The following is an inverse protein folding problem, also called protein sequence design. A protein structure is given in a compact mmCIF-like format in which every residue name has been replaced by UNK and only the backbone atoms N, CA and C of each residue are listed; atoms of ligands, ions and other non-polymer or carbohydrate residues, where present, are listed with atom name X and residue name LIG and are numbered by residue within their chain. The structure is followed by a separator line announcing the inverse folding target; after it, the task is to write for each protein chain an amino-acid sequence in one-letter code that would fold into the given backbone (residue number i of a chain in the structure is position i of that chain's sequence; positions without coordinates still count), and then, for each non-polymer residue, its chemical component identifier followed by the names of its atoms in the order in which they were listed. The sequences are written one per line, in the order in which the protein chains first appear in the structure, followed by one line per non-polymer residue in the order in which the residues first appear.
data_IF_042305073471
#
_entry.id   IF_042305073471
#
_cell.length_a   1.000
_cell.length_b   1.000
_cell.length_c   1.000
_cell.angle_alpha   90.00
_cell.angle_beta   90.00
_cell.angle_gamma   90.00
#
_symmetry.space_group_name_H-M   'P 1'
#
loop_
_entity.id
_entity.type
_entity.pdbx_description
1 polymer ?
#
# COMPACT_ATOMS: atom_id res chain seq x y z
N UNK A 1 -5.04 29.79 -7.27
CA UNK A 1 -3.76 29.77 -6.54
C UNK A 1 -2.85 29.54 -7.76
N UNK A 2 -1.76 29.40 -7.95
CA UNK A 2 -0.69 28.70 -8.74
C UNK A 2 -0.68 27.16 -7.72
N UNK A 3 -0.79 26.15 -8.69
CA UNK A 3 -0.08 24.35 -7.85
C UNK A 3 0.64 24.05 -8.13
N UNK A 4 1.62 23.17 -7.44
CA UNK A 4 2.63 22.67 -8.06
C UNK A 4 2.35 21.38 -7.87
N UNK A 5 2.65 20.38 -8.81
CA UNK A 5 2.52 19.42 -8.80
C UNK A 5 3.92 18.46 -9.09
N UNK A 6 3.89 17.14 -8.41
CA UNK A 6 5.18 16.25 -8.98
C UNK A 6 5.08 15.21 -9.81
N UNK A 7 6.06 14.56 -10.48
CA UNK A 7 6.14 13.59 -11.04
C UNK A 7 7.00 12.62 -10.98
N UNK A 8 7.33 11.47 -10.84
CA UNK A 8 8.69 10.23 -11.27
C UNK A 8 8.90 10.35 -12.84
N UNK A 9 9.89 10.19 -13.46
CA UNK A 9 9.99 10.58 -14.96
C UNK A 9 11.86 10.04 -14.27
N UNK A 10 12.27 9.84 -16.18
CA UNK A 10 13.34 9.62 -16.47
C UNK A 10 14.24 10.84 -16.41
N UNK A 11 15.28 10.70 -16.57
CA UNK A 11 16.26 11.84 -16.63
C UNK A 11 16.12 12.41 -17.86
N UNK A 12 15.99 11.27 -18.69
CA UNK A 12 16.05 11.76 -20.41
C UNK A 12 14.90 12.40 -20.50
N UNK A 13 14.04 11.76 -19.99
CA UNK A 13 12.38 12.25 -20.02
C UNK A 13 11.81 13.63 -19.29
N UNK A 14 12.97 13.66 -17.91
CA UNK A 14 12.67 15.40 -17.17
C UNK A 14 13.70 16.05 -18.24
N UNK A 15 14.57 15.98 -18.94
CA UNK A 15 14.81 16.90 -20.01
C UNK A 15 14.38 17.54 -20.99
N UNK A 16 13.26 16.35 -21.85
CA UNK A 16 12.41 16.69 -23.15
C UNK A 16 11.14 17.29 -22.19
N UNK A 17 10.93 16.67 -20.95
CA UNK A 17 10.01 18.08 -20.58
C UNK A 17 10.06 19.71 -19.94
N UNK A 18 11.07 19.76 -19.64
CA UNK A 18 11.87 21.23 -19.32
C UNK A 18 12.12 21.56 -21.14
N UNK A 19 12.71 21.01 -21.82
CA UNK A 19 12.47 21.44 -23.29
C UNK A 19 11.52 21.91 -23.93
N UNK A 20 9.89 21.63 -23.43
CA UNK A 20 8.68 21.39 -24.03
C UNK A 20 8.24 20.78 -24.97
N UNK A 21 8.42 19.50 -24.82
CA UNK A 21 8.23 18.07 -25.59
C UNK A 21 7.42 17.18 -24.35
N UNK A 22 6.50 17.77 -24.20
CA UNK A 22 5.59 16.71 -23.22
C UNK A 22 4.56 15.91 -23.84
N UNK A 23 5.11 15.66 -25.58
CA UNK A 23 3.98 14.45 -25.85
C UNK A 23 5.05 13.27 -25.52
N UNK A 24 6.53 13.08 -24.95
CA UNK A 24 6.86 11.89 -24.18
C UNK A 24 6.72 11.67 -23.35
N UNK A 25 5.45 12.43 -21.99
CA UNK A 25 5.06 11.67 -20.55
C UNK A 25 3.33 12.07 -20.86
N UNK A 26 2.73 10.89 -20.88
CA UNK A 26 1.40 10.67 -20.36
C UNK A 26 1.58 10.96 -18.97
N UNK A 27 1.49 11.44 -18.70
CA UNK A 27 0.77 12.36 -17.24
C UNK A 27 -0.78 11.74 -16.98
N UNK A 28 -1.15 11.10 -17.59
CA UNK A 28 -2.59 10.42 -17.06
C UNK A 28 -2.12 8.76 -16.43
N UNK A 29 -0.93 8.55 -16.52
CA UNK A 29 -0.28 7.44 -16.05
C UNK A 29 0.75 7.73 -14.72
N UNK A 30 0.92 9.09 -15.28
CA UNK A 30 2.20 9.47 -13.89
C UNK A 30 1.84 10.36 -13.36
N UNK A 31 0.67 10.88 -13.15
CA UNK A 31 0.14 12.44 -12.17
C UNK A 31 -1.48 11.76 -11.81
N UNK A 32 -1.18 11.19 -10.43
CA UNK A 32 -2.50 11.12 -9.51
C UNK A 32 -2.83 12.61 -9.02
N UNK A 33 -4.00 12.97 -9.61
CA UNK A 33 -4.71 13.81 -9.51
C UNK A 33 -5.30 13.94 -8.51
N UNK A 34 -4.66 14.58 -7.14
CA UNK A 34 -5.03 15.37 -6.04
C UNK A 34 -3.88 15.83 -4.92
N UNK A 35 -3.90 16.53 -4.33
CA UNK A 35 -3.11 17.50 -3.61
C UNK A 35 -2.76 16.25 -2.74
N UNK A 36 -0.98 16.94 -3.60
CA UNK A 36 0.34 16.15 -3.53
C UNK A 36 0.51 16.61 -1.95
N UNK A 37 0.27 15.71 -1.30
CA UNK A 37 1.26 15.75 0.34
C UNK A 37 1.92 13.98 -0.27
N UNK A 38 2.91 13.70 -1.09
CA UNK A 38 4.00 12.86 -0.77
C UNK A 38 2.65 11.27 -0.40
N UNK A 39 2.05 11.16 -0.84
CA UNK A 39 1.16 9.55 -0.73
C UNK A 39 2.16 8.94 -2.27
N UNK A 40 3.28 8.25 -2.31
CA UNK A 40 3.57 7.22 -3.37
C UNK A 40 2.87 7.52 -4.36
N UNK A 41 3.70 8.04 -5.82
CA UNK A 41 2.99 8.07 -6.77
C UNK A 41 3.59 6.92 -7.58
N UNK A 42 3.03 6.38 -8.64
CA UNK A 42 3.21 5.12 -9.36
C UNK A 42 3.97 5.29 -10.43
N UNK A 43 4.38 6.43 -10.97
CA UNK A 43 5.12 7.20 -11.41
C UNK A 43 6.34 7.03 -11.11
N UNK A 44 6.49 7.46 -9.70
CA UNK A 44 8.21 6.76 -9.28
C UNK A 44 8.47 5.45 -9.03
N UNK A 45 7.28 4.59 -9.56
CA UNK A 45 7.95 3.02 -9.38
C UNK A 45 7.77 2.63 -10.80
N UNK A 46 7.42 3.15 -11.73
CA UNK A 46 7.74 2.80 -13.07
C UNK A 46 8.86 3.40 -13.72
N UNK A 47 9.34 4.59 -13.20
CA UNK A 47 10.81 5.66 -13.39
C UNK A 47 12.13 4.44 -13.04
N UNK A 48 11.72 3.75 -11.88
CA UNK A 48 13.03 2.90 -11.25
C UNK A 48 12.91 1.44 -11.97
N UNK A 49 11.65 0.65 -12.40
CA UNK A 49 12.09 -0.13 -13.31
C UNK A 49 12.73 -0.29 -14.84
N UNK A 50 13.30 1.18 -15.10
CA UNK A 50 13.85 1.36 -16.60
C UNK A 50 15.16 1.54 -15.76
N UNK A 51 16.00 0.34 -15.60
CA UNK A 51 17.52 0.45 -15.35
C UNK A 51 18.60 0.09 -16.22
N UNK A 52 19.05 0.30 -17.58
CA UNK A 52 20.20 -0.22 -18.34
C UNK A 52 20.81 1.16 -18.45
N UNK A 53 20.96 2.68 -18.25
CA UNK A 53 21.91 3.53 -18.18
C UNK A 53 21.62 4.67 -17.70
N UNK A 54 22.14 5.71 -17.46
CA UNK A 54 22.48 6.92 -16.61
C UNK A 54 21.32 8.13 -16.85
N UNK A 55 20.82 7.32 -18.77
CA UNK A 55 19.96 8.34 -19.26
C UNK A 55 18.57 8.01 -18.52
N UNK A 56 18.54 6.83 -17.46
CA UNK A 56 17.02 6.34 -17.27
C UNK A 56 17.21 6.28 -15.60
N UNK A 57 18.19 7.09 -15.14
CA UNK A 57 18.58 7.70 -13.41
C UNK A 57 16.73 8.56 -13.18
N UNK A 58 16.30 7.93 -12.39
CA UNK A 58 14.86 8.47 -11.83
C UNK A 58 15.09 9.96 -11.41
N UNK A 59 14.72 10.45 -11.92
CA UNK A 59 13.54 11.90 -10.77
C UNK A 59 12.53 12.84 -10.53
N UNK A 60 12.73 13.39 -10.08
CA UNK A 60 11.22 14.48 -9.35
C UNK A 60 11.05 15.92 -10.34
N UNK A 61 10.52 15.73 -11.34
CA UNK A 61 10.06 17.04 -11.53
C UNK A 61 8.98 17.52 -11.20
N UNK A 62 8.85 18.99 -10.62
CA UNK A 62 7.73 20.22 -10.25
C UNK A 62 7.05 20.58 -11.46
N UNK A 63 5.90 20.32 -12.08
CA UNK A 63 5.11 20.91 -12.45
C UNK A 63 4.09 22.09 -11.91
N UNK A 64 4.45 23.61 -12.29
CA UNK A 64 3.68 25.09 -11.54
C UNK A 64 2.42 24.69 -12.24
N UNK A 65 1.64 25.06 -12.05
CA UNK A 65 0.03 24.99 -12.71
C UNK A 65 -0.83 26.51 -12.77
N UNK A 66 -1.08 26.95 -13.77
CA UNK A 66 -1.33 28.35 -13.68
C UNK A 66 -3.51 27.85 -12.62
N UNK A 67 -3.68 26.76 -12.11
CA UNK A 67 -4.89 26.87 -11.41
C UNK A 67 -5.21 25.82 -10.90
N UNK A 68 -5.98 25.16 -9.73
CA UNK A 68 -6.00 24.09 -9.08
C UNK A 68 -7.93 23.30 -10.01
N UNK A 69 -8.39 24.07 -10.70
CA UNK A 69 -9.06 23.64 -11.44
C UNK A 69 -8.99 22.75 -12.93
N UNK A 70 -7.76 23.17 -13.08
CA UNK A 70 -7.51 22.62 -14.50
C UNK A 70 -6.98 20.99 -13.99
N UNK A 71 -6.93 20.47 -12.89
CA UNK A 71 -6.60 19.29 -12.40
C UNK A 71 -8.18 18.50 -13.22
N UNK A 72 -9.18 18.68 -12.28
CA UNK A 72 -10.30 18.07 -12.38
C UNK A 72 -11.08 18.20 -13.84
N UNK A 73 -10.35 18.78 -14.70
CA UNK A 73 -11.22 17.96 -16.15
C UNK A 73 -10.30 17.49 -17.40
N UNK A 74 -10.51 17.07 -18.23
CA UNK A 74 -10.37 16.42 -19.42
C UNK A 74 -9.49 17.54 -20.51
N UNK A 75 -9.29 18.87 -20.04
CA UNK A 75 -9.10 20.08 -20.51
C UNK A 75 -7.46 20.25 -20.43
N UNK A 76 -6.56 19.21 -19.11
CA UNK A 76 -4.74 19.42 -19.70
C UNK A 76 -4.43 18.61 -20.98
N UNK A 77 -5.45 18.22 -21.61
CA UNK A 77 -4.96 18.31 -23.36
C UNK A 77 -3.97 20.05 -24.23
N UNK A 78 -4.07 20.23 -23.04
CA UNK A 78 -3.30 21.88 -23.58
C UNK A 78 -2.18 22.40 -22.75
N UNK A 79 -1.11 22.10 -23.26
CA UNK A 79 0.58 22.21 -22.79
C UNK A 79 0.12 23.87 -22.47
N UNK A 80 -0.25 24.58 -22.56
CA UNK A 80 -0.63 26.46 -22.11
C UNK A 80 -0.93 26.37 -21.12
N UNK A 81 -0.91 25.12 -20.01
CA UNK A 81 -1.23 25.01 -18.77
C UNK A 81 -0.51 25.28 -17.69
N UNK A 82 0.79 24.84 -18.21
CA UNK A 82 2.20 24.50 -17.24
C UNK A 82 2.81 25.94 -17.59
N UNK A 83 3.12 26.38 -16.34
CA UNK A 83 3.62 27.98 -16.08
C UNK A 83 5.26 27.90 -16.16
N UNK A 84 5.87 26.76 -15.20
CA UNK A 84 7.30 25.89 -15.27
C UNK A 84 7.01 24.96 -15.11
N UNK A 85 8.15 24.55 -15.00
CA UNK A 85 8.86 23.00 -15.08
C UNK A 85 10.62 23.18 -14.76
N UNK A 86 10.42 22.40 -13.61
CA UNK A 86 12.49 22.32 -12.63
C UNK A 86 12.31 20.81 -12.73
N UNK A 87 13.91 19.90 -12.98
CA UNK A 87 14.25 18.96 -11.93
C UNK A 87 14.23 19.50 -10.35
N UNK A 88 13.47 18.47 -9.57
CA UNK A 88 14.11 19.21 -8.17
C UNK A 88 15.54 18.43 -7.79
N UNK A 89 16.39 19.21 -7.49
CA UNK A 89 17.72 18.74 -6.90
C UNK A 89 17.28 17.57 -5.12
N UNK A 90 18.57 16.82 -5.48
CA UNK A 90 17.96 15.85 -4.27
C UNK A 90 17.75 16.35 -2.99
N UNK A 91 18.65 17.59 -2.62
CA UNK A 91 18.82 18.35 -1.27
C UNK A 91 17.69 18.57 -0.78
N UNK A 92 17.26 19.55 -2.53
CA UNK A 92 15.76 20.30 -1.99
C UNK A 92 14.70 18.98 -1.87
N UNK A 93 14.96 18.00 -2.53
CA UNK A 93 13.77 17.09 -2.25
C UNK A 93 14.17 16.13 -0.92
N UNK A 94 14.74 15.88 -0.22
CA UNK A 94 15.01 16.19 0.53
C UNK A 94 14.61 16.89 2.37
N UNK A 95 15.05 17.88 1.98
CA UNK A 95 14.09 18.89 3.17
C UNK A 95 13.13 19.00 3.31
N UNK A 96 12.19 18.69 1.37
CA UNK A 96 10.38 18.96 1.51
C UNK A 96 10.22 17.57 1.83
N UNK A 97 10.43 16.05 1.37
CA UNK A 97 10.10 15.21 1.36
C UNK A 97 10.30 14.22 2.34
N UNK A 98 11.73 14.54 3.10
CA UNK A 98 12.37 13.58 3.64
C UNK A 98 12.92 12.41 3.35
N UNK A 99 13.15 12.16 2.35
CA UNK A 99 13.58 10.75 1.74
C UNK A 99 14.98 11.38 1.58
N UNK A 100 16.01 10.49 1.26
CA UNK A 100 17.29 10.54 0.55
C UNK A 100 17.51 9.41 -0.12
N UNK A 101 17.16 9.71 -1.46
CA UNK A 101 18.09 9.11 -2.40
C UNK A 101 19.90 9.29 -2.44
N UNK A 102 19.77 7.85 -2.63
CA UNK A 102 21.34 7.56 -2.81
C UNK A 102 22.76 8.94 -2.60
N UNK A 103 22.68 9.28 -1.17
CA UNK A 103 23.54 9.98 -1.22
C UNK A 103 25.10 9.69 -1.00
N UNK A 104 26.30 9.84 -1.67
CA UNK A 104 27.75 9.30 -1.07
C UNK A 104 27.61 9.17 0.13
N UNK A 105 27.21 10.25 1.14
CA UNK A 105 27.40 10.21 2.26
C UNK A 105 26.37 9.21 2.98
N UNK A 106 25.71 8.61 2.86
CA UNK A 106 24.82 7.02 3.15
C UNK A 106 25.49 5.48 2.61
N UNK A 107 26.86 6.12 1.73
CA UNK A 107 27.41 4.65 0.94
C UNK A 107 28.39 3.88 2.65
N UNK A 108 28.06 3.01 2.69
CA UNK A 108 28.68 2.20 3.46
C UNK A 108 28.21 2.46 4.99
N UNK A 109 26.92 2.64 5.20
CA UNK A 109 25.93 2.43 6.36
C UNK A 109 25.42 1.38 6.23
N UNK A 110 25.46 0.28 7.18
CA UNK A 110 24.05 -0.76 7.57
C UNK A 110 22.85 -0.16 7.40
N UNK A 111 22.15 -0.96 6.61
CA UNK A 111 20.74 -1.07 6.53
C UNK A 111 19.85 -1.72 7.10
N UNK A 112 18.40 -1.28 7.90
CA UNK A 112 18.18 -2.17 8.24
C UNK A 112 16.60 -1.52 8.27
N UNK A 113 15.98 -2.48 8.90
CA UNK A 113 14.21 -2.18 8.92
C UNK A 113 13.89 -2.27 10.57
N UNK A 114 13.14 -1.15 10.76
CA UNK A 114 12.26 -0.64 12.23
C UNK A 114 11.82 -1.71 12.79
N UNK A 115 11.70 -2.35 13.78
CA UNK A 115 10.97 -3.16 14.32
C UNK A 115 9.97 -3.10 15.20
N UNK A 116 10.62 -1.81 16.21
CA UNK A 116 9.68 -1.39 17.37
C UNK A 116 10.22 0.35 16.86
N UNK A 117 9.39 1.48 17.68
CA UNK A 117 9.22 2.27 18.07
C UNK A 117 8.56 2.89 19.40
N UNK A 118 9.21 3.43 20.32
CA UNK A 118 8.96 3.85 21.70
C UNK A 118 9.69 5.11 21.85
N UNK A 119 8.76 5.88 21.94
CA UNK A 119 9.53 7.70 22.94
C UNK A 119 10.74 8.05 22.53
N UNK A 120 11.15 7.98 21.18
CA UNK A 120 12.18 8.46 20.03
C UNK A 120 13.28 7.45 20.14
N UNK A 121 12.71 6.11 21.08
CA UNK A 121 13.66 4.71 20.88
C UNK A 121 13.24 3.81 19.75
N UNK A 122 14.39 3.26 18.79
CA UNK A 122 14.03 2.27 17.60
C UNK A 122 14.57 0.98 17.39
N UNK A 123 13.83 0.14 17.65
CA UNK A 123 14.88 -1.30 17.53
C UNK A 123 14.82 -1.61 15.79
N UNK A 124 16.51 -1.46 15.35
CA UNK A 124 16.22 -1.59 14.10
C UNK A 124 17.42 -3.52 13.73
N UNK A 125 16.38 -4.32 12.95
CA UNK A 125 17.40 -4.88 12.40
C UNK A 125 17.91 -4.63 10.64
N UNK A 126 19.37 -4.70 11.19
CA UNK A 126 20.21 -5.16 10.44
C UNK A 126 21.20 -6.62 10.38
N UNK A 127 20.62 -7.13 8.73
CA UNK A 127 20.76 -8.63 8.82
C UNK A 127 20.35 -9.55 10.02
N UNK A 128 21.04 -9.96 10.77
CA UNK A 128 20.98 -11.02 11.70
C UNK A 128 20.78 -10.44 12.96
N UNK A 129 21.41 -8.50 13.11
CA UNK A 129 21.51 -8.11 14.43
C UNK A 129 20.58 -7.07 14.84
N UNK A 130 20.69 -6.95 15.86
CA UNK A 130 19.94 -5.56 16.08
C UNK A 130 20.26 -4.45 17.25
N UNK A 131 19.90 -3.50 16.34
CA UNK A 131 20.22 -2.18 17.14
C UNK A 131 19.51 -0.97 17.99
N UNK A 132 19.51 -0.92 19.33
CA UNK A 132 18.89 -0.02 19.84
C UNK A 132 19.42 1.62 19.19
N UNK A 133 18.08 2.34 18.49
CA UNK A 133 18.96 3.77 17.75
C UNK A 133 17.90 4.69 18.33
N UNK A 134 18.82 5.76 18.18
CA UNK A 134 17.76 6.93 18.68
C UNK A 134 17.85 7.79 17.09
N UNK A 135 17.27 9.18 16.72
CA UNK A 135 17.70 9.71 15.73
C UNK A 135 18.89 10.62 15.76
N UNK A 136 19.56 11.13 14.83
CA UNK A 136 20.96 11.95 14.73
C UNK A 136 20.44 13.54 14.76
N UNK A 137 20.61 14.21 15.59
CA UNK A 137 20.71 15.66 15.88
C UNK A 137 19.52 16.29 16.30
N UNK A 138 19.41 17.58 16.57
CA UNK A 138 18.05 18.35 16.98
C UNK A 138 16.80 17.57 16.19
N UNK A 139 15.66 17.39 17.10
CA UNK A 139 14.39 16.51 16.70
C UNK A 139 13.89 17.60 15.02
N UNK A 140 14.39 18.74 14.40
CA UNK A 140 13.95 19.59 14.00
C UNK A 140 14.48 19.53 12.57
N UNK A 141 15.41 18.39 12.57
CA UNK A 141 16.12 18.00 10.63
C UNK A 141 14.98 17.11 10.32
N UNK A 142 13.89 16.35 11.51
CA UNK A 142 12.94 15.46 10.72
C UNK A 142 11.45 16.38 11.35
N UNK A 143 11.25 17.18 10.34
CA UNK A 143 10.10 17.99 10.30
C UNK A 143 9.02 17.02 10.84
N UNK A 144 8.13 18.08 10.75
CA UNK A 144 6.85 16.75 11.18
C UNK A 144 5.96 15.76 10.28
N UNK A 145 6.87 16.06 9.10
CA UNK A 145 6.96 14.96 7.69
C UNK A 145 7.59 13.97 7.68
N UNK A 146 8.77 13.56 8.66
CA UNK A 146 9.64 12.60 8.95
C UNK A 146 9.78 11.90 9.88
N UNK A 147 8.35 11.58 10.69
CA UNK A 147 8.65 10.27 11.74
C UNK A 147 8.54 8.86 11.10
N UNK A 148 9.51 8.63 11.34
CA UNK A 148 10.31 6.81 11.65
C UNK A 148 9.18 6.36 12.11
N UNK A 149 8.44 5.46 11.40
CA UNK A 149 7.62 3.66 11.91
C UNK A 149 8.43 2.85 11.26
N UNK A 150 7.32 1.99 12.33
CA UNK A 150 7.41 0.50 12.55
C UNK A 150 7.30 -0.06 11.05
N UNK A 151 8.11 -0.74 10.53
CA UNK A 151 8.33 -0.92 9.20
C UNK A 151 9.48 -0.44 8.06
N UNK A 152 9.90 0.97 8.54
CA UNK A 152 10.52 1.57 7.69
C UNK A 152 11.78 1.16 7.93
N UNK A 153 12.29 0.92 6.20
CA UNK A 153 14.10 0.74 5.91
C UNK A 153 14.66 2.28 6.21
N UNK A 154 15.60 1.78 7.02
CA UNK A 154 16.56 2.81 7.65
C UNK A 154 18.08 2.82 7.20
N UNK A 155 18.93 3.45 6.90
CA UNK A 155 20.21 3.23 6.88
C UNK A 155 20.84 3.84 8.90
N UNK A 156 21.65 3.02 9.22
CA UNK A 156 22.19 3.60 10.32
C UNK A 156 23.73 3.60 11.11
N UNK A 157 24.00 4.59 11.45
CA UNK A 157 25.59 4.19 12.30
C UNK A 157 25.89 3.59 13.18
N UNK A 158 26.10 2.26 12.98
CA UNK A 158 26.55 1.88 14.14
C UNK A 158 27.47 2.54 15.05
N UNK A 159 27.23 2.42 16.66
CA UNK A 159 28.40 3.03 17.39
C UNK A 159 28.80 1.80 18.08
N UNK A 160 28.11 0.73 18.40
CA UNK A 160 28.95 -0.71 18.73
C UNK A 160 28.00 -1.11 19.08
N UNK A 161 28.24 -2.58 19.55
CA UNK A 161 27.47 -4.08 19.38
C UNK A 161 26.14 -3.82 19.28
N UNK A 162 25.61 -2.82 20.19
CA UNK A 162 23.87 -2.71 20.52
C UNK A 162 23.59 -1.28 19.82
N UNK A 163 23.95 -0.88 20.01
CA UNK A 163 23.24 0.88 19.45
C UNK A 163 23.95 1.36 18.00
N UNK A 164 22.91 2.32 17.90
CA UNK A 164 23.36 2.68 16.49
C UNK A 164 22.62 4.31 16.44
N UNK A 165 22.51 5.21 15.51
CA UNK A 165 21.82 6.01 15.48
C UNK A 165 21.49 5.77 13.98
N UNK A 166 19.63 6.26 13.79
CA UNK A 166 19.51 6.23 12.26
C UNK A 166 20.11 7.76 11.66
N UNK A 167 20.48 7.37 10.64
CA UNK A 167 20.51 8.75 9.91
C UNK A 167 20.15 8.82 8.83
N UNK A 168 19.24 8.16 8.28
CA UNK A 168 18.20 8.44 6.78
C UNK A 168 17.26 7.38 7.22
N UNK A 169 15.95 7.62 6.55
CA UNK A 169 14.87 7.16 6.23
C UNK A 169 14.48 6.67 4.62
N UNK A 170 14.55 5.44 4.33
CA UNK A 170 14.96 5.23 3.18
C UNK A 170 13.65 5.52 2.10
N UNK A 171 13.02 5.60 0.90
CA UNK A 171 11.99 5.24 0.17
C UNK A 171 10.90 3.91 1.13
N UNK A 172 9.85 5.07 0.95
CA UNK A 172 8.12 3.90 1.14
C UNK A 172 8.13 3.34 0.17
N UNK A 173 8.22 1.75 0.20
CA UNK A 173 7.73 0.94 -1.21
C UNK A 173 5.94 0.99 -1.29
N UNK A 174 5.26 0.78 0.35
CA UNK A 174 3.86 0.93 0.01
C UNK A 174 3.16 1.90 1.50
N UNK A 175 2.38 2.01 1.53
CA UNK A 175 2.49 3.11 2.88
C UNK A 175 0.56 2.49 3.22
N UNK A 176 0.63 1.63 4.45
CA UNK A 176 -0.91 1.48 5.08
C UNK A 176 -1.72 2.30 5.73
N UNK A 177 -2.38 3.38 5.67
CA UNK A 177 -2.98 4.54 6.47
C UNK A 177 -4.20 4.00 7.01
N UNK A 178 -4.39 4.51 8.18
CA UNK A 178 -5.37 4.39 8.72
C UNK A 178 -6.03 5.30 10.12
N UNK A 179 -7.37 5.92 10.17
CA UNK A 179 -7.35 6.60 11.25
C UNK A 179 -7.22 5.80 13.19
N UNK A 180 -6.54 6.54 13.67
CA UNK A 180 -6.38 5.76 15.33
C UNK A 180 -8.01 6.05 16.29
N UNK A 181 -8.16 5.76 17.19
CA UNK A 181 -9.24 6.28 17.93
C UNK A 181 -9.13 7.49 18.15
N UNK A 182 -9.94 7.86 19.10
CA UNK A 182 -10.30 9.62 19.00
C UNK A 182 -9.17 10.72 19.39
N UNK A 183 -8.34 10.23 19.90
CA UNK A 183 -7.06 10.68 20.94
C UNK A 183 -5.76 10.13 19.90
N UNK A 184 -5.74 9.98 18.95
CA UNK A 184 -4.34 8.67 18.20
C UNK A 184 -3.99 9.35 16.79
N UNK A 185 -4.11 10.24 16.31
CA UNK A 185 -3.69 10.48 14.83
C UNK A 185 -4.21 9.33 13.56
N UNK A 186 -3.09 9.44 12.47
CA UNK A 186 -3.52 8.69 12.09
C UNK A 186 -1.70 7.36 12.34
N UNK A 187 -2.41 6.18 12.01
CA UNK A 187 -1.65 5.33 11.88
C UNK A 187 -1.21 4.85 10.89
N UNK A 188 -0.28 4.62 10.83
CA UNK A 188 0.69 4.07 9.55
C UNK A 188 1.56 3.17 9.73
N UNK A 189 1.54 2.19 8.92
CA UNK A 189 2.42 1.42 8.15
C UNK A 189 3.21 1.14 6.99
N UNK A 190 4.45 1.91 6.81
CA UNK A 190 5.39 1.70 5.78
C UNK A 190 5.81 0.57 5.42
N UNK A 191 5.98 0.27 4.04
CA UNK A 191 6.74 -1.34 3.49
C UNK A 191 5.99 -2.09 3.82
N UNK A 192 4.91 -2.55 4.18
CA UNK A 192 3.91 -3.13 4.01
C UNK A 192 4.10 -3.78 2.32
N UNK A 193 4.42 -5.03 2.30
CA UNK A 193 4.47 -5.63 1.22
C UNK A 193 3.45 -6.39 0.58
N UNK A 194 2.86 -7.22 1.59
CA UNK A 194 1.64 -8.28 1.86
C UNK A 194 0.45 -7.95 2.40
N UNK A 195 -0.67 -8.08 1.89
CA UNK A 195 -1.75 -8.00 2.34
C UNK A 195 -2.53 -9.49 2.23
N UNK A 196 -2.30 -10.50 3.85
CA UNK A 196 -2.84 -11.53 3.73
C UNK A 196 -4.65 -11.27 4.31
N UNK A 197 -5.72 -11.26 2.73
CA UNK A 197 -7.04 -11.12 3.21
C UNK A 197 -7.65 -12.57 4.03
N UNK A 198 -7.86 -12.75 4.87
CA UNK A 198 -8.47 -14.05 5.44
C UNK A 198 -9.65 -14.21 5.30
N UNK A 199 -10.46 -15.08 4.56
CA UNK A 199 -11.81 -15.43 5.12
C UNK A 199 -12.74 -16.72 5.34
N UNK A 200 -13.46 -16.64 5.86
CA UNK A 200 -13.77 -17.96 6.17
C UNK A 200 -14.54 -18.83 5.48
N UNK A 201 -14.77 -20.00 5.14
CA UNK A 201 -15.42 -20.40 3.95
C UNK A 201 -17.05 -20.88 4.87
N UNK A 202 -17.18 -20.87 5.98
CA UNK A 202 -18.13 -21.28 6.70
C UNK A 202 -18.43 -20.22 7.48
N UNK A 203 -17.74 -19.70 8.86
CA UNK A 203 -18.63 -18.69 9.94
C UNK A 203 -16.99 -17.78 10.29
N UNK A 204 -17.45 -16.53 10.01
CA UNK A 204 -18.52 -16.20 9.20
C UNK A 204 -17.86 -16.30 7.48
N UNK A 205 -19.23 -16.56 6.97
CA UNK A 205 -19.61 -16.62 5.21
C UNK A 205 -18.63 -16.17 4.53
N UNK A 206 -18.13 -16.48 3.39
CA UNK A 206 -17.55 -15.53 2.36
C UNK A 206 -18.40 -14.24 2.46
N UNK A 207 -17.85 -13.00 3.08
CA UNK A 207 -18.42 -11.83 2.54
C UNK A 207 -18.07 -10.79 1.34
N UNK A 208 -18.25 -11.22 0.57
CA UNK A 208 -17.35 -11.17 -1.19
C UNK A 208 -17.42 -9.49 -0.98
N UNK A 209 -18.47 -8.63 -0.97
CA UNK A 209 -18.16 -7.03 -0.25
C UNK A 209 -16.84 -6.96 0.24
N UNK A 210 -16.55 -7.19 1.62
CA UNK A 210 -16.15 -6.79 2.09
C UNK A 210 -14.45 -7.50 2.09
N UNK A 211 -14.28 -8.89 1.38
CA UNK A 211 -12.92 -8.82 0.58
C UNK A 211 -12.72 -8.16 -0.57
N UNK A 212 -13.79 -7.15 -1.17
CA UNK A 212 -13.26 -6.09 -2.27
C UNK A 212 -13.04 -5.41 -1.59
N UNK A 213 -13.63 -4.51 -0.22
CA UNK A 213 -13.18 -3.49 0.12
C UNK A 213 -12.02 -3.57 0.72
N UNK A 214 -10.95 -4.65 0.84
CA UNK A 214 -10.02 -4.81 1.78
C UNK A 214 -8.98 -4.93 0.25
N UNK A 215 -9.24 -5.49 -0.69
CA UNK A 215 -8.62 -5.10 -2.38
C UNK A 215 -8.49 -3.81 -2.09
N UNK A 216 -9.59 -3.13 -2.44
CA UNK A 216 -9.66 -1.85 -2.72
C UNK A 216 -8.20 -1.22 -2.30
N UNK A 217 -8.51 -1.33 -0.77
CA UNK A 217 -7.67 -0.85 -0.16
C UNK A 217 -6.10 -1.41 -0.26
N UNK A 218 -5.70 -2.87 -0.44
CA UNK A 218 -4.30 -3.01 -0.71
C UNK A 218 -4.09 -2.10 -2.02
N UNK A 219 -4.64 -2.12 -3.10
CA UNK A 219 -4.55 -1.69 -4.29
C UNK A 219 -3.95 0.25 -4.15
N UNK A 220 -5.06 0.86 -3.42
CA UNK A 220 -4.50 1.76 -3.40
C UNK A 220 -3.48 2.67 -1.92
N UNK A 221 -3.19 1.09 -1.34
CA UNK A 221 -1.82 1.49 -0.54
C UNK A 221 -0.35 0.76 -1.46
N UNK A 222 -0.74 0.28 -2.48
CA UNK A 222 0.41 -0.01 -3.15
C UNK A 222 1.09 -1.57 -2.61
N UNK A 223 0.02 -2.40 -2.31
CA UNK A 223 0.57 -3.68 -1.24
C UNK A 223 -0.17 -4.74 -1.93
N UNK A 224 1.09 -5.79 -2.01
CA UNK A 224 0.55 -6.89 -2.85
C UNK A 224 -0.51 -7.75 -2.16
N UNK A 225 -2.36 -8.05 -2.31
CA UNK A 225 -3.05 -8.25 -1.98
C UNK A 225 -3.22 -10.65 -1.74
N UNK A 226 -3.16 -10.99 -0.79
CA UNK A 226 -3.43 -12.41 -0.87
C UNK A 226 -4.68 -12.47 -0.55
N UNK A 227 -5.44 -13.62 -1.16
CA UNK A 227 -6.82 -14.11 -1.03
C UNK A 227 -6.91 -15.24 0.01
N UNK A 228 -6.68 -15.67 1.38
CA UNK A 228 -7.13 -16.72 1.95
C UNK A 228 -8.44 -17.05 2.86
N UNK A 229 -8.44 -18.20 1.94
CA UNK A 229 -9.79 -19.14 2.21
C UNK A 229 -10.12 -20.01 3.22
N UNK A 230 -10.13 -19.54 4.29
CA UNK A 230 -9.82 -20.32 6.01
C UNK A 230 -10.80 -21.40 5.69
N UNK A 231 -10.38 -22.42 7.00
CA UNK A 231 -11.40 -23.58 7.15
C UNK A 231 -12.01 -24.43 6.36
N UNK A 232 -11.65 -24.79 5.32
CA UNK A 232 -11.94 -25.76 4.31
C UNK A 232 -11.55 -26.82 4.76
N UNK A 233 -11.55 -27.58 5.92
CA UNK A 233 -11.71 -28.70 6.67
C UNK A 233 -13.41 -28.64 7.24
N UNK A 234 -13.88 -27.82 6.74
CA UNK A 234 -15.59 -27.61 7.50
C UNK A 234 -16.68 -27.76 5.89
N UNK A 235 -15.96 -27.53 5.01
CA UNK A 235 -16.10 -28.22 3.76
C UNK A 235 -16.86 -29.34 3.36
N UNK A 236 -17.91 -29.19 3.13
CA UNK A 236 -18.55 -30.98 2.50
C UNK A 236 -18.53 -30.93 0.86
N UNK A 237 -18.86 -29.81 0.31
CA UNK A 237 -18.61 -29.56 -1.11
C UNK A 237 -17.65 -28.38 -1.25
N UNK A 238 -16.82 -28.10 -2.30
CA UNK A 238 -15.74 -27.12 -2.79
C UNK A 238 -16.40 -26.54 -3.74
N UNK A 239 -17.76 -26.53 -4.59
CA UNK A 239 -18.16 -26.09 -5.89
C UNK A 239 -18.18 -24.51 -5.45
N UNK A 240 -18.87 -24.05 -4.49
CA UNK A 240 -19.33 -22.70 -4.18
C UNK A 240 -17.78 -21.87 -3.87
N UNK A 241 -16.91 -22.45 -2.92
CA UNK A 241 -15.60 -21.58 -2.90
C UNK A 241 -14.72 -21.26 -4.62
N UNK A 242 -14.44 -23.14 -4.61
CA UNK A 242 -14.07 -22.58 -6.09
C UNK A 242 -14.63 -21.92 -6.90
N UNK A 243 -16.01 -21.66 -7.25
CA UNK A 243 -16.73 -20.89 -8.21
C UNK A 243 -16.00 -19.23 -7.70
N UNK A 244 -16.26 -18.91 -6.74
CA UNK A 244 -15.60 -17.30 -6.24
C UNK A 244 -13.87 -17.24 -6.27
N UNK A 245 -13.57 -18.57 -6.17
CA UNK A 245 -12.20 -18.47 -6.31
C UNK A 245 -11.48 -17.64 -7.71
N UNK A 246 -12.67 -18.55 -8.48
CA UNK A 246 -11.89 -18.68 -10.14
C UNK A 246 -12.88 -17.13 -10.93
N UNK A 247 -13.13 -16.61 -10.01
CA UNK A 247 -13.82 -15.31 -10.31
C UNK A 247 -11.96 -13.93 -9.93
N UNK A 248 -11.91 -14.01 -8.46
CA UNK A 248 -10.99 -13.11 -8.51
C UNK A 248 -9.39 -13.97 -8.86
N UNK A 249 -9.20 -14.98 -8.78
CA UNK A 249 -8.20 -15.24 -9.97
C UNK A 249 -7.98 -15.17 -11.35
N UNK A 250 -9.26 -14.84 -12.39
CA UNK A 250 -9.44 -14.24 -13.40
C UNK A 250 -9.15 -12.61 -13.76
N UNK A 251 -9.06 -12.36 -12.38
CA UNK A 251 -8.82 -10.27 -12.16
C UNK A 251 -7.64 -10.41 -11.75
N UNK A 252 -6.53 -11.59 -11.58
CA UNK A 252 -5.31 -11.48 -11.47
C UNK A 252 -4.64 -11.79 -10.03
N UNK A 253 -5.42 -11.71 -8.79
CA UNK A 253 -5.41 -11.85 -7.94
C UNK A 253 -4.98 -13.39 -7.26
N UNK A 254 -4.06 -13.57 -6.81
CA UNK A 254 -3.93 -14.54 -6.02
C UNK A 254 -4.68 -15.26 -5.01
N UNK A 255 -4.96 -16.50 -5.30
CA UNK A 255 -5.33 -17.28 -3.85
C UNK A 255 -5.50 -18.20 -3.30
N UNK A 256 -5.10 -18.68 -2.09
CA UNK A 256 -4.64 -19.94 -1.35
C UNK A 256 -5.99 -20.44 -0.42
N UNK A 257 -6.24 -21.58 -0.31
CA UNK A 257 -7.42 -22.59 0.36
C UNK A 257 -6.85 -22.98 1.32
N UNK A 258 -6.82 -22.85 2.94
CA UNK A 258 -6.58 -23.38 4.07
C UNK A 258 -7.43 -23.97 5.04
N UNK A 259 -6.93 -24.53 5.91
CA UNK A 259 -7.21 -25.27 7.31
C UNK A 259 -5.90 -25.01 8.19
N UNK A 260 -6.50 -24.40 8.65
CA UNK A 260 -5.23 -24.01 10.33
C UNK A 260 -5.39 -25.06 11.16
N UNK A 261 -6.45 -26.25 10.92
CA UNK A 261 -6.78 -27.03 11.84
C UNK A 261 -5.71 -28.01 11.37
N UNK A 262 -6.30 -28.60 9.53
CA UNK A 262 -5.59 -29.91 9.11
C UNK A 262 -4.19 -29.25 8.79
N UNK A 263 -3.67 -28.32 8.53
CA UNK A 263 -2.12 -27.66 8.19
C UNK A 263 -2.55 -27.37 6.99
N UNK A 264 -2.98 -27.89 5.67
CA UNK A 264 -3.87 -27.72 4.36
C UNK A 264 -3.77 -26.16 4.01
N UNK A 265 -2.57 -25.76 3.10
CA UNK A 265 -2.36 -24.77 2.40
C UNK A 265 -1.21 -24.14 3.40
N UNK A 266 -0.61 -24.00 4.75
CA UNK A 266 -0.08 -23.27 5.75
C UNK A 266 1.63 -23.55 4.61
N UNK A 267 1.88 -24.35 4.06
CA UNK A 267 3.20 -24.37 3.85
C UNK A 267 3.71 -23.49 2.13
N UNK A 268 1.90 -23.43 1.22
CA UNK A 268 1.65 -22.23 0.20
C UNK A 268 1.76 -20.73 0.58
N UNK A 269 1.26 -20.54 2.06
CA UNK A 269 0.92 -19.40 2.72
C UNK A 269 2.61 -18.95 3.24
N UNK A 270 3.56 -19.65 3.66
CA UNK A 270 4.50 -19.33 4.05
C UNK A 270 5.67 -19.10 2.77
N UNK A 271 5.76 -19.74 1.89
CA UNK A 271 6.31 -19.54 0.65
C UNK A 271 5.81 -18.36 0.46
N UNK A 272 4.24 -17.65 0.16
CA UNK A 272 4.09 -16.56 -0.47
C UNK A 272 4.52 -15.23 0.71
N UNK A 273 4.50 -15.36 1.93
CA UNK A 273 4.78 -14.39 2.98
C UNK A 273 6.56 -14.27 2.84
N UNK A 274 7.00 -15.51 3.06
CA UNK A 274 8.78 -15.60 2.16
C UNK A 274 9.26 -14.12 1.91
N UNK A 275 10.36 -13.26 3.02
CA UNK A 275 10.84 -12.49 3.00
C UNK A 275 10.20 -11.26 2.30
N UNK A 276 8.78 -10.91 2.70
CA UNK A 276 7.74 -10.10 2.88
C UNK A 276 7.62 -9.51 4.30
N UNK A 277 7.58 -8.32 4.70
CA UNK A 277 6.48 -7.58 5.23
C UNK A 277 5.02 -7.81 5.03
N UNK A 278 4.56 -8.96 5.94
CA UNK A 278 3.20 -9.28 5.51
C UNK A 278 2.30 -8.72 7.30
N UNK A 279 0.74 -8.32 6.72
CA UNK A 279 0.02 -8.55 7.21
C UNK A 279 -1.39 -9.32 7.49
N UNK A 280 -1.91 -10.03 8.47
CA UNK A 280 -3.49 -10.01 8.22
C UNK A 280 -4.79 -9.38 8.37
N UNK A 281 -5.12 -9.62 7.51
CA UNK A 281 -6.79 -8.86 7.91
C UNK A 281 -7.87 -9.99 7.60
N UNK A 282 -9.20 -9.03 7.82
CA UNK A 282 -9.94 -9.60 7.73
C UNK A 282 -11.27 -9.49 9.07
N UNK A 283 -12.70 -10.35 8.94
CA UNK A 283 -13.50 -10.31 9.46
C UNK A 283 -13.25 -11.09 10.97
N UNK A 284 -13.92 -10.88 12.46
CA UNK A 284 -13.68 -11.66 13.31
C UNK A 284 -14.19 -12.93 13.21
N UNK A 285 -14.05 -14.04 13.89
CA UNK A 285 -13.91 -15.40 13.62
C UNK A 285 -13.37 -15.98 12.46
N UNK A 286 -12.80 -15.42 11.30
CA UNK A 286 -12.27 -15.70 9.97
C UNK A 286 -10.90 -16.87 10.70
N UNK A 287 -10.50 -16.85 11.80
CA UNK A 287 -9.54 -17.65 11.44
C UNK A 287 -7.79 -17.08 11.61
N UNK A 288 -7.79 -15.74 11.54
CA UNK A 288 -6.51 -14.91 11.41
C UNK A 288 -5.50 -15.50 12.48
N UNK A 289 -6.10 -15.50 14.12
CA UNK A 289 -4.81 -16.07 15.11
C UNK A 289 -4.52 -17.81 15.06
N UNK A 290 -5.60 -18.46 14.58
CA UNK A 290 -5.58 -19.79 14.49
C UNK A 290 -4.23 -19.91 13.36
N UNK A 291 -4.56 -19.03 12.29
CA UNK A 291 -3.41 -19.40 10.58
C UNK A 291 -2.44 -18.67 11.40
N UNK A 292 -1.44 -17.40 12.10
CA UNK A 292 -0.87 -17.46 12.74
C UNK A 292 -0.41 -18.04 13.75
N UNK A 293 -0.49 -18.45 14.20
CA UNK A 293 0.01 -19.88 15.45
C UNK A 293 0.29 -21.16 14.45
N UNK A 294 -0.34 -20.93 13.40
CA UNK A 294 -0.01 -22.54 12.55
C UNK A 294 1.27 -22.24 11.83
N UNK A 295 1.23 -20.88 11.08
CA UNK A 295 2.57 -20.44 10.16
C UNK A 295 3.31 -20.49 11.06
N UNK A 296 3.03 -19.82 12.18
CA UNK A 296 4.34 -19.35 13.52
C UNK A 296 4.26 -19.63 15.08
N UNK A 297 4.76 -21.33 15.12
CA UNK A 297 4.22 -21.34 16.30
C UNK A 297 4.89 -21.03 17.28
N UNK A 298 4.18 -20.37 18.63
CA UNK A 298 5.14 -19.45 19.86
C UNK A 298 5.03 -17.98 19.34
N UNK A 299 4.54 -17.70 18.68
CA UNK A 299 4.00 -16.75 18.22
C UNK A 299 3.45 -15.75 19.19
N UNK A 300 3.79 -15.37 20.49
CA UNK A 300 2.86 -14.74 21.43
C UNK A 300 2.50 -13.36 21.34
N UNK A 301 1.73 -13.61 19.86
CA UNK A 301 1.19 -12.10 19.86
C UNK A 301 -0.16 -12.60 20.78
N UNK A 302 -0.38 -11.11 21.10
CA UNK A 302 -1.72 -11.61 22.41
C UNK A 302 -3.13 -11.26 21.61
N UNK A 303 -3.70 -12.43 21.49
CA UNK A 303 -4.59 -13.20 21.08
C UNK A 303 -5.79 -12.91 22.27
N UNK A 304 -6.09 -11.95 21.89
CA UNK A 304 -7.23 -11.71 22.99
C UNK A 304 -8.27 -12.62 22.43
N UNK A 305 -8.59 -13.79 23.46
CA UNK A 305 -9.72 -14.27 23.44
C UNK A 305 -10.76 -13.36 24.21
N UNK A 306 -11.76 -13.77 23.47
CA UNK A 306 -12.76 -12.78 24.11
C UNK A 306 -13.10 -13.44 25.19
N UNK A 307 -12.74 -12.61 26.51
CA UNK A 307 -13.06 -12.73 27.59
C UNK A 307 -14.56 -11.97 27.93
N UNK A 308 -15.59 -13.13 28.02
CA UNK A 308 -16.72 -12.59 28.08
C UNK A 308 -17.46 -11.55 28.98
N UNK A 309 -16.46 -11.60 30.52
CA UNK A 309 -17.25 -11.02 32.06
C UNK A 309 -16.20 -10.21 32.33
N UNK A 310 -15.34 -9.44 31.72
CA UNK A 310 -14.84 -8.20 31.90
C UNK A 310 -14.83 -7.10 30.65
N UNK A 311 -15.39 -5.97 31.19
CA UNK A 311 -15.06 -4.76 30.20
C UNK A 311 -13.37 -4.38 30.23
N UNK A 312 -12.61 -4.84 29.60
CA UNK A 312 -11.26 -4.78 29.34
C UNK A 312 -10.74 -3.65 28.59
N UNK A 313 -10.84 -2.25 28.71
CA UNK A 313 -9.77 -1.81 27.87
C UNK A 313 -8.64 -1.71 27.81
N UNK A 314 -7.99 -3.07 27.25
CA UNK A 314 -6.19 -2.99 26.78
C UNK A 314 -6.15 -2.96 25.03
N UNK A 315 -6.13 -2.02 24.96
CA UNK A 315 -5.74 -1.63 23.82
C UNK A 315 -4.19 -2.10 23.62
N UNK A 316 -3.65 -2.57 22.52
CA UNK A 316 -2.23 -2.69 22.34
C UNK A 316 -2.19 -1.18 21.48
N UNK A 317 -1.35 -0.82 21.65
CA UNK A 317 -1.05 0.71 20.80
C UNK A 317 -0.14 1.26 19.49
N UNK A 318 1.18 0.12 19.68
CA UNK A 318 2.21 0.28 18.77
C UNK A 318 1.88 -0.90 17.26
N UNK A 319 2.32 -0.56 16.86
CA UNK A 319 2.69 -1.65 15.63
C UNK A 319 4.05 -2.05 16.13
N UNK A 320 4.30 -3.36 15.92
CA UNK A 320 5.20 -4.02 16.31
C UNK A 320 5.16 -5.24 14.92
N UNK A 321 6.97 -5.50 14.24
CA UNK A 321 7.13 -6.55 13.63
C UNK A 321 7.70 -7.63 14.25
N UNK A 322 7.13 -9.18 13.80
CA UNK A 322 8.25 -10.13 14.59
C UNK A 322 8.42 -11.02 13.16
N UNK A 323 10.09 -11.51 13.46
CA UNK A 323 10.48 -12.62 12.71
C UNK A 323 9.64 -13.53 12.58
N UNK A 324 9.53 -13.71 11.02
CA UNK A 324 9.23 -15.55 11.13
C UNK A 324 10.42 -16.99 10.69
N UNK A 325 10.23 -17.58 11.49
CA UNK A 325 11.44 -18.64 11.53
C UNK A 325 11.47 -18.89 10.23
N UNK A 326 10.88 -18.67 8.84
CA UNK A 326 11.16 -19.26 7.41
C UNK A 326 11.45 -17.62 6.64
N UNK A 327 11.94 -16.77 7.36
CA UNK A 327 12.24 -15.54 6.40
C UNK A 327 10.48 -14.81 6.46
N UNK A 328 11.35 -12.97 6.37
CA UNK A 328 10.36 -11.97 6.41
C UNK A 328 9.67 -11.35 7.54
N UNK A 329 8.67 -11.10 7.51
CA UNK A 329 8.25 -10.65 8.79
C UNK A 329 6.79 -10.44 8.93
N UNK A 330 6.02 -10.23 9.88
CA UNK A 330 4.52 -10.38 10.70
C UNK A 330 4.16 -9.10 11.18
N UNK A 331 3.63 -7.87 10.96
CA UNK A 331 3.13 -6.69 11.18
C UNK A 331 1.88 -7.03 12.28
N UNK A 332 2.25 -7.12 13.50
CA UNK A 332 1.05 -6.90 14.70
C UNK A 332 0.43 -5.54 14.78
N UNK A 333 -0.50 -5.27 13.77
CA UNK A 333 -1.13 -3.93 13.65
C UNK A 333 -2.72 -4.39 14.23
N UNK A 334 -3.00 -3.92 15.77
CA UNK A 334 -4.39 -3.88 16.28
C UNK A 334 -5.01 -3.22 15.71
N UNK A 335 -6.39 -3.46 15.17
CA UNK A 335 -7.26 -2.56 14.43
C UNK A 335 -7.12 -1.96 13.03
N UNK A 336 -6.82 -3.58 12.44
CA UNK A 336 -7.57 -3.68 10.62
C UNK A 336 -8.76 -4.00 10.96
N UNK A 337 -9.23 -4.03 11.81
CA UNK A 337 -10.72 -4.20 12.16
C UNK A 337 -12.02 -2.85 11.40
N UNK A 338 -11.83 -2.09 11.76
CA UNK A 338 -12.11 -0.91 11.27
C UNK A 338 -11.61 -0.26 9.87
N UNK A 339 -12.76 -0.55 8.99
CA UNK A 339 -12.19 -0.43 7.34
C UNK A 339 -13.18 0.75 6.61
N UNK A 340 -11.90 1.76 6.81
CA UNK A 340 -12.92 3.05 5.98
C UNK A 340 -11.74 3.06 4.93
N UNK A 341 -12.68 3.80 3.81
CA UNK A 341 -11.79 4.44 2.90
C UNK A 341 -10.97 5.68 3.09
N UNK A 342 -9.62 5.45 3.72
CA UNK A 342 -8.95 6.40 3.84
C UNK A 342 -7.93 6.93 3.01
N UNK A 343 -8.12 8.19 2.46
CA UNK A 343 -7.55 8.88 1.75
C UNK A 343 -7.87 8.47 0.14
N UNK A 344 -8.87 7.37 -0.19
CA UNK A 344 -9.23 6.97 -1.67
C UNK A 344 -9.77 8.01 -1.64
N UNK A 345 -10.17 8.59 -2.93
CA UNK A 345 -11.13 9.41 -3.40
C UNK A 345 -12.28 8.42 -4.32
N UNK A 346 -13.64 8.89 -4.35
CA UNK A 346 -14.24 7.69 -4.80
C UNK A 346 -14.50 7.64 -6.26
N UNK A 347 -14.06 8.99 -7.23
CA UNK A 347 -13.45 9.42 -8.02
C UNK A 347 -12.56 8.50 -8.78
N UNK A 348 -11.41 7.77 -8.47
CA UNK A 348 -10.79 6.93 -8.49
C UNK A 348 -10.79 5.38 -8.30
N UNK A 349 -12.53 5.47 -7.77
CA UNK A 349 -12.51 3.56 -7.16
C UNK A 349 -11.97 2.79 -8.63
N UNK A 350 -12.19 3.67 -9.69
CA UNK A 350 -11.89 2.69 -10.83
C UNK A 350 -10.92 1.99 -11.12
N UNK A 351 -9.89 3.10 -10.57
CA UNK A 351 -8.09 2.55 -10.36
C UNK A 351 -8.12 1.25 -9.75
N UNK A 352 -8.52 1.06 -8.85
CA UNK A 352 -8.39 0.05 -8.02
C UNK A 352 -9.59 -1.50 -7.34
N UNK A 353 -10.12 -1.81 -8.97
CA UNK A 353 -10.77 -3.01 -9.76
C UNK A 353 -10.06 -3.26 -10.96
N UNK A 354 -9.37 -3.89 -10.72
CA UNK A 354 -8.22 -4.59 -11.60
C UNK A 354 -8.96 -4.89 -13.44
N UNK A 355 -10.07 -5.77 -13.36
CA UNK A 355 -11.20 -5.38 -14.78
C UNK A 355 -11.84 -4.14 -15.06
N UNK A 356 -12.06 -3.14 -13.92
CA UNK A 356 -12.77 -2.40 -14.76
C UNK A 356 -11.58 -1.75 -15.03
N UNK A 357 -10.05 -1.36 -14.79
CA UNK A 357 -9.10 -0.61 -14.77
C UNK A 357 -8.70 -0.70 -16.26
N UNK A 358 -8.84 -1.93 -16.37
CA UNK A 358 -8.11 -2.26 -17.92
C UNK A 358 -9.07 -2.17 -19.13
N UNK A 359 -10.28 -1.67 -18.64
CA UNK A 359 -11.10 -1.35 -19.81
C UNK A 359 -11.28 0.49 -19.79
N UNK A 360 -10.89 1.21 -18.91
CA UNK A 360 -11.31 2.36 -18.59
C UNK A 360 -11.17 3.56 -20.05
N UNK A 361 -9.75 3.22 -20.91
CA UNK A 361 -9.44 3.84 -22.18
C UNK A 361 -10.34 3.19 -23.11
N UNK A 362 -11.54 2.47 -23.05
CA UNK A 362 -12.34 1.74 -24.56
C UNK A 362 -13.58 2.35 -24.12
N UNK A 363 -14.06 3.40 -23.07
CA UNK A 363 -15.01 3.99 -23.40
C UNK A 363 -15.05 4.89 -23.96
N UNK A 364 -16.05 5.46 -24.50
CA UNK A 364 -16.49 6.17 -25.44
C UNK A 364 -15.86 7.83 -25.25
N UNK A 365 -16.44 8.20 -23.80
CA UNK A 365 -16.11 9.25 -23.08
C UNK A 365 -15.27 9.21 -22.18
N UNK A 366 -14.79 9.96 -22.32
CA UNK A 366 -13.19 10.41 -21.04
C UNK A 366 -13.44 10.16 -19.51
N UNK A 367 -14.43 11.09 -19.41
CA UNK A 367 -15.30 10.98 -18.02
C UNK A 367 -15.92 9.98 -17.78
N UNK A 368 -16.04 8.60 -18.05
CA UNK A 368 -17.22 7.99 -17.67
C UNK A 368 -17.18 7.13 -16.56
N UNK A 369 -18.38 7.36 -15.52
CA UNK A 369 -18.53 6.79 -13.72
C UNK A 369 -18.58 5.39 -13.66
N UNK A 370 -18.99 4.82 -15.39
CA UNK A 370 -19.50 3.53 -15.55
C UNK A 370 -20.85 2.81 -15.03
N UNK A 371 -21.90 3.56 -14.52
CA UNK A 371 -23.13 3.68 -14.05
C UNK A 371 -24.34 4.01 -15.22
N UNK A 372 -24.13 4.49 -15.57
CA UNK A 372 -25.03 5.22 -16.69
C UNK A 372 -24.70 5.40 -17.71
N UNK A 373 -23.43 5.78 -18.37
CA UNK A 373 -22.95 6.18 -19.40
C UNK A 373 -23.16 5.07 -20.87
N UNK A 374 -24.11 5.42 -21.88
CA UNK A 374 -23.68 5.32 -23.25
C UNK A 374 -22.55 4.71 -23.35
N UNK A 375 -22.54 3.34 -24.03
CA UNK A 375 -20.95 2.53 -24.65
C UNK A 375 -20.06 2.45 -23.71
N UNK A 376 -20.78 2.69 -22.58
CA UNK A 376 -19.44 1.96 -21.72
C UNK A 376 -19.04 0.80 -21.89
N UNK A 377 -17.25 0.46 -21.84
CA UNK A 377 -16.95 -0.62 -21.84
C UNK A 377 -16.99 -1.49 -20.85
N UNK A 378 -17.44 -0.68 -19.61
CA UNK A 378 -17.65 -1.60 -18.22
C UNK A 378 -18.72 -2.33 -18.25
N UNK A 379 -19.80 -1.59 -19.02
CA UNK A 379 -21.03 -2.42 -19.02
C UNK A 379 -21.25 -3.24 -19.85
N UNK A 380 -20.40 -2.78 -21.15
CA UNK A 380 -20.86 -4.27 -21.85
C UNK A 380 -19.73 -5.34 -21.50
N UNK A 381 -18.66 -5.46 -20.86
CA UNK A 381 -18.33 -6.08 -20.11
C UNK A 381 -19.02 -7.18 -19.23
N UNK A 382 -19.67 -6.39 -18.36
CA UNK A 382 -20.80 -6.77 -17.51
C UNK A 382 -22.01 -7.97 -18.29
N UNK A 383 -22.25 -7.16 -19.34
CA UNK A 383 -23.39 -8.02 -20.33
C UNK A 383 -22.43 -9.37 -20.89
N UNK A 384 -21.51 -9.19 -20.95
CA UNK A 384 -20.74 -10.99 -21.64
C UNK A 384 -20.92 -11.52 -20.37
N UNK A 385 -20.49 -11.25 -19.13
CA UNK A 385 -19.89 -11.83 -18.16
C UNK A 385 -18.58 -11.95 -17.67
N UNK A 386 -17.62 -11.14 -18.49
CA UNK A 386 -16.53 -10.61 -18.59
C UNK A 386 -16.19 -9.87 -17.21
N UNK A 387 -17.32 -9.26 -16.49
CA UNK A 387 -17.07 -8.30 -15.06
C UNK A 387 -18.26 -9.33 -14.52
N UNK A 388 -17.77 -9.70 -12.97
CA UNK A 388 -18.60 -10.56 -12.22
C UNK A 388 -19.70 -9.41 -11.96
N UNK A 389 -20.94 -9.67 -11.88
CA UNK A 389 -21.72 -8.76 -10.72
C UNK A 389 -22.07 -8.12 -9.87
N UNK A 390 -21.23 -9.41 -8.74
CA UNK A 390 -20.95 -8.80 -7.45
C UNK A 390 -20.01 -7.59 -7.08
N UNK A 391 -18.42 -7.84 -8.15
CA UNK A 391 -17.51 -7.33 -8.04
C UNK A 391 -18.13 -5.79 -8.97
N UNK A 392 -18.84 -5.66 -9.83
CA UNK A 392 -19.56 -4.32 -10.45
C UNK A 392 -20.21 -3.39 -9.14
N UNK A 393 -21.05 -4.32 -8.69
CA UNK A 393 -22.22 -4.18 -7.14
C UNK A 393 -21.33 -3.14 -6.75
N UNK A 394 -20.11 -4.18 -5.71
CA UNK A 394 -19.15 -3.66 -4.58
C UNK A 394 -18.62 -2.11 -5.22
N UNK A 395 -18.10 -2.13 -7.27
CA UNK A 395 -17.65 -0.91 -7.19
C UNK A 395 -18.51 -0.06 -7.05
N UNK A 396 -19.78 0.00 -7.38
CA UNK A 396 -21.01 0.79 -7.44
C UNK A 396 -21.31 1.78 -5.85
N UNK A 397 -21.06 0.56 -5.27
CA UNK A 397 -21.44 1.02 -3.48
C UNK A 397 -20.46 1.62 -3.03
N UNK A 398 -18.88 1.66 -3.44
CA UNK A 398 -18.03 2.34 -3.33
C UNK A 398 -17.55 3.55 -3.27
N UNK A 399 -18.03 3.87 -4.74
CA UNK A 399 -18.38 4.76 -5.60
C UNK A 399 -19.11 5.97 -4.72
N UNK A 400 -20.23 5.88 -4.42
CA UNK A 400 -21.36 6.20 -3.53
C UNK A 400 -20.73 6.40 -2.15
N UNK A 401 -19.37 5.51 -1.67
CA UNK A 401 -19.14 6.14 -0.14
C UNK A 401 -18.87 7.98 0.17
N UNK A 402 -19.77 8.49 0.41
CA UNK A 402 -19.08 10.01 0.65
C UNK A 402 -18.68 9.92 2.17
N UNK A 403 -17.94 10.38 2.57
CA UNK A 403 -17.28 11.21 3.79
C UNK A 403 -17.84 11.89 4.66
#
# INVERSE_FOLDING_TARGET
MAMSVYAGTTLSEAQKIIAGDYAAFDWREHVPYCKVYLGMDPAIRDAENALDDDSDKPVVVALLLKSEKMLVKDRVRRLSAIKTVRIIPDEELLKRTGYLFDNENLAGLSEGTVMRASNGVYIVQCDADQYQCSLRGKRDAFSTNQQVYVGDRVKIQVIDETHGTIAAVMRRKSEYKRKGTQSKGVIRIPNLDGLVIVSSVKEPPIWQRMLDKFLVIAEASGIEPLICFNKIDMLKDRAEVDSITAVYERIGYRTILTSATTGEGIEDLKAWMKGKISALTGLSGVGKSSLLNAIQPGLKLKTNAVNPRRGGRHTTVSTQLYNLDFGGFIADTPGLRELHFWDIESRLMDRYFPEINSLRERCVKGACTHVHEEGCAVQAALKTGDISEFRYQSYCEFQEYKR
#
